data_IF_473204913286
#
_entry.id   IF_473204913286
#
_cell.length_a   1.000
_cell.length_b   1.000
_cell.length_c   1.000
_cell.angle_alpha   90.00
_cell.angle_beta   90.00
_cell.angle_gamma   90.00
#
_symmetry.space_group_name_H-M   'P 1'
#
loop_
_entity.id
_entity.type
_entity.pdbx_description
1 polymer ?
#
# COMPACT_ATOMS: atom_id res chain seq x y z
N UNK A 1 45.98 16.87 5.78
CA UNK A 1 44.35 18.14 5.91
C UNK A 1 43.88 16.71 4.82
N UNK A 2 42.98 16.01 5.77
CA UNK A 2 42.53 15.25 4.92
C UNK A 2 40.84 15.99 4.19
N UNK A 3 40.60 15.56 2.80
CA UNK A 3 39.38 16.16 2.17
C UNK A 3 38.18 15.64 3.08
N UNK A 4 37.47 16.21 3.57
CA UNK A 4 36.34 15.36 3.94
C UNK A 4 35.75 15.28 2.55
N UNK A 5 35.62 14.14 1.94
CA UNK A 5 33.95 13.55 0.92
C UNK A 5 32.63 14.24 1.76
N UNK A 6 32.50 15.16 0.97
CA UNK A 6 31.00 15.60 0.92
C UNK A 6 30.45 14.21 0.78
N UNK A 7 29.78 14.16 2.26
CA UNK A 7 29.34 12.56 2.07
C UNK A 7 27.62 12.49 0.93
N UNK A 8 27.94 11.77 -0.33
CA UNK A 8 26.48 11.99 -0.56
C UNK A 8 25.44 11.14 0.39
N UNK A 9 24.38 11.72 -0.12
CA UNK A 9 22.95 11.40 0.47
C UNK A 9 22.61 9.67 0.06
N UNK A 10 22.76 8.78 1.48
CA UNK A 10 22.72 7.19 0.48
C UNK A 10 21.53 7.11 0.31
N UNK A 11 20.34 7.99 0.09
CA UNK A 11 19.18 7.88 0.06
C UNK A 11 18.40 9.02 -1.17
N UNK A 12 19.65 9.74 -1.90
CA UNK A 12 19.39 9.83 -2.87
C UNK A 12 19.07 9.39 -4.48
N UNK A 13 18.10 9.79 -5.05
CA UNK A 13 17.42 8.92 -6.34
C UNK A 13 19.02 8.53 -7.17
N UNK A 14 18.98 7.51 -8.25
CA UNK A 14 20.06 7.43 -8.73
C UNK A 14 19.61 8.35 -10.31
N UNK A 15 19.66 8.30 -11.25
CA UNK A 15 19.46 9.17 -12.65
C UNK A 15 18.62 8.31 -13.02
N UNK A 16 18.21 7.15 -13.54
CA UNK A 16 16.87 6.37 -13.72
C UNK A 16 15.88 6.75 -12.40
N UNK A 17 16.13 6.85 -10.95
CA UNK A 17 15.15 7.17 -10.23
C UNK A 17 14.68 8.47 -10.46
N UNK A 18 15.36 9.01 -10.53
CA UNK A 18 15.25 10.62 -10.81
C UNK A 18 13.96 10.66 -11.65
N UNK A 19 14.84 10.22 -12.96
CA UNK A 19 13.93 10.17 -14.14
C UNK A 19 12.52 9.81 -13.88
N UNK A 20 12.23 8.30 -12.99
CA UNK A 20 11.05 7.27 -13.12
C UNK A 20 10.28 8.58 -11.90
N UNK A 21 10.57 9.30 -11.16
CA UNK A 21 9.96 10.11 -10.02
C UNK A 21 9.21 11.51 -11.00
N UNK A 22 10.37 12.11 -11.77
CA UNK A 22 10.02 12.80 -13.03
C UNK A 22 8.64 12.47 -13.64
N UNK A 23 8.57 11.30 -14.28
CA UNK A 23 7.39 10.49 -14.45
C UNK A 23 6.25 10.60 -13.91
N UNK A 24 6.31 9.54 -13.04
CA UNK A 24 5.75 9.69 -12.03
C UNK A 24 4.55 10.54 -11.63
N UNK A 25 5.04 11.85 -11.26
CA UNK A 25 5.18 12.99 -11.09
C UNK A 25 4.16 13.53 -12.33
N UNK A 26 4.81 13.67 -13.48
CA UNK A 26 3.67 14.14 -14.44
C UNK A 26 2.17 13.74 -14.60
N UNK A 27 2.34 12.45 -14.36
CA UNK A 27 1.12 11.64 -14.63
C UNK A 27 0.29 12.34 -13.31
N UNK A 28 1.24 12.35 -12.29
CA UNK A 28 -0.08 12.79 -11.10
C UNK A 28 -0.60 13.90 -11.11
N UNK A 29 0.16 14.59 -11.74
CA UNK A 29 -0.19 16.26 -12.28
C UNK A 29 -0.96 16.34 -13.06
N UNK A 30 -1.25 15.79 -14.28
CA UNK A 30 -1.62 15.86 -15.18
C UNK A 30 -2.83 14.80 -15.24
N UNK A 31 -3.16 13.88 -14.99
CA UNK A 31 -4.16 12.92 -14.95
C UNK A 31 -4.68 12.71 -13.48
N UNK A 32 -4.27 12.61 -12.50
CA UNK A 32 -4.99 12.19 -11.37
C UNK A 32 -5.34 13.77 -10.49
N UNK A 33 -4.18 14.60 -10.29
CA UNK A 33 -4.82 15.98 -9.48
C UNK A 33 -6.06 16.60 -10.01
N UNK A 34 -6.15 17.05 -11.21
CA UNK A 34 -7.68 17.42 -11.95
C UNK A 34 -8.89 16.80 -11.39
N UNK A 35 -8.83 15.69 -11.69
CA UNK A 35 -10.02 14.68 -11.26
C UNK A 35 -10.25 14.25 -9.89
N UNK A 36 -8.87 14.26 -9.34
CA UNK A 36 -9.26 13.67 -8.04
C UNK A 36 -10.40 14.34 -6.51
N UNK A 37 -10.72 15.73 -6.80
CA UNK A 37 -12.36 15.78 -6.38
C UNK A 37 -13.45 15.24 -7.23
N UNK A 38 -13.70 15.13 -8.25
CA UNK A 38 -14.45 13.75 -8.93
C UNK A 38 -14.60 13.32 -8.93
N UNK A 39 -13.38 12.35 -8.48
CA UNK A 39 -13.36 11.10 -7.81
C UNK A 39 -14.31 10.74 -6.31
N UNK A 40 -13.58 11.58 -5.44
CA UNK A 40 -14.04 11.94 -3.96
C UNK A 40 -15.62 11.91 -3.93
N UNK A 41 -16.10 12.74 -4.45
CA UNK A 41 -17.39 12.99 -5.06
C UNK A 41 -18.51 12.14 -5.75
N UNK A 42 -18.02 11.46 -6.66
CA UNK A 42 -18.74 10.78 -7.71
C UNK A 42 -18.89 9.23 -7.25
N UNK A 43 -17.85 8.96 -6.29
CA UNK A 43 -17.69 7.30 -5.81
C UNK A 43 -17.53 6.79 -6.92
N UNK A 44 -16.77 7.17 -8.40
CA UNK A 44 -16.72 6.17 -9.57
C UNK A 44 -15.31 5.71 -9.55
N UNK A 45 -14.81 4.71 -10.26
CA UNK A 45 -13.85 3.92 -10.20
C UNK A 45 -13.04 4.91 -11.38
N UNK A 46 -11.99 5.10 -11.15
CA UNK A 46 -11.15 6.35 -11.49
C UNK A 46 -10.38 6.01 -12.70
N UNK A 47 -10.89 5.51 -13.62
CA UNK A 47 -10.62 5.42 -14.92
C UNK A 47 -9.53 6.42 -15.39
N UNK A 48 -9.98 7.21 -15.69
CA UNK A 48 -8.42 8.61 -15.96
C UNK A 48 -7.36 8.31 -15.09
N UNK A 49 -7.03 7.94 -13.86
CA UNK A 49 -5.97 7.32 -13.36
C UNK A 49 -5.13 6.12 -14.01
N UNK A 50 -6.38 5.56 -14.27
CA UNK A 50 -5.96 4.29 -14.48
C UNK A 50 -5.20 3.89 -15.90
N UNK A 51 -5.87 4.74 -16.92
CA UNK A 51 -5.55 4.78 -18.48
C UNK A 51 -4.15 5.88 -18.72
N UNK A 52 -4.19 6.76 -17.49
CA UNK A 52 -2.99 7.51 -17.40
C UNK A 52 -1.61 6.81 -17.16
N UNK A 53 -2.03 5.84 -16.16
CA UNK A 53 -0.87 5.17 -15.45
C UNK A 53 -0.32 4.20 -16.48
N UNK A 54 -1.57 3.47 -17.16
CA UNK A 54 -1.50 2.26 -18.24
C UNK A 54 -0.34 2.83 -19.22
N UNK A 55 -0.55 4.08 -19.91
CA UNK A 55 -0.32 4.77 -21.15
C UNK A 55 0.92 5.18 -20.79
N UNK A 56 1.44 5.71 -19.66
CA UNK A 56 2.79 5.69 -19.17
C UNK A 56 3.69 4.32 -18.53
N UNK A 57 3.30 3.45 -18.78
CA UNK A 57 3.48 1.86 -18.73
C UNK A 57 4.13 1.77 -17.08
N UNK A 58 3.07 2.71 -16.11
CA UNK A 58 3.78 2.59 -15.17
C UNK A 58 3.07 0.71 -14.35
N UNK A 59 2.48 0.52 -14.65
CA UNK A 59 1.75 -0.81 -14.01
C UNK A 59 3.13 -1.83 -13.99
N UNK A 60 3.83 -1.93 -15.09
CA UNK A 60 4.76 -3.14 -15.47
C UNK A 60 6.34 -2.94 -14.49
N UNK A 61 6.56 -2.02 -13.38
CA UNK A 61 7.60 -1.85 -12.94
C UNK A 61 8.30 -3.03 -12.56
N UNK A 62 7.64 -3.03 -11.52
CA UNK A 62 7.63 -4.47 -10.59
C UNK A 62 7.75 -5.63 -10.60
N UNK A 63 7.45 -5.66 -12.39
CA UNK A 63 6.88 -7.41 -12.90
C UNK A 63 8.04 -7.45 -13.76
N UNK A 64 8.98 -8.71 -13.57
CA UNK A 64 9.86 -9.07 -14.60
C UNK A 64 9.97 -9.07 -16.08
N UNK A 65 11.19 -8.97 -16.64
CA UNK A 65 11.24 -8.44 -17.92
C UNK A 65 10.73 -9.48 -18.76
N UNK A 66 10.27 -10.83 -18.76
CA UNK A 66 9.92 -12.23 -19.00
C UNK A 66 8.48 -12.44 -19.44
N UNK A 67 8.04 -11.28 -18.74
CA UNK A 67 6.17 -11.10 -18.68
C UNK A 67 5.83 -9.48 -19.18
N UNK A 68 6.72 -9.18 -19.47
CA UNK A 68 6.54 -7.87 -20.12
C UNK A 68 6.71 -6.16 -19.02
N UNK A 69 7.29 -6.33 -18.25
CA UNK A 69 7.27 -5.19 -16.82
C UNK A 69 9.13 -4.73 -16.94
N UNK A 70 9.39 -4.14 -16.27
CA UNK A 70 10.73 -3.34 -16.02
C UNK A 70 12.18 -4.19 -14.90
N UNK A 71 10.89 -5.14 -14.41
CA UNK A 71 12.09 -5.98 -13.11
C UNK A 71 12.70 -5.44 -11.70
N UNK A 72 12.10 -3.74 -11.64
CA UNK A 72 12.11 -3.00 -10.67
C UNK A 72 11.45 -3.19 -9.21
N UNK A 73 12.59 -2.88 -8.15
CA UNK A 73 12.19 -3.00 -6.79
C UNK A 73 11.16 -1.71 -5.82
N UNK A 74 11.01 -2.48 -5.04
CA UNK A 74 10.92 -2.03 -3.74
C UNK A 74 11.05 -0.47 -3.62
N UNK A 75 12.41 -0.28 -3.98
CA UNK A 75 12.89 1.38 -4.24
C UNK A 75 11.52 1.79 -5.25
N UNK A 76 11.44 1.53 -6.12
CA UNK A 76 11.25 2.56 -7.04
C UNK A 76 9.96 2.44 -7.72
N UNK A 77 9.02 1.17 -6.68
CA UNK A 77 7.80 1.38 -6.14
C UNK A 77 7.56 2.16 -5.27
N UNK A 78 8.30 2.44 -4.28
CA UNK A 78 7.88 3.43 -3.31
C UNK A 78 7.82 5.05 -4.04
N UNK A 79 9.33 5.27 -4.73
CA UNK A 79 9.21 6.36 -5.39
C UNK A 79 8.16 6.73 -6.02
N UNK A 80 7.10 5.94 -6.92
CA UNK A 80 6.21 5.94 -7.97
C UNK A 80 4.91 6.28 -7.40
N UNK A 81 4.75 5.37 -5.86
CA UNK A 81 3.83 5.62 -4.95
C UNK A 81 3.53 6.75 -3.96
N UNK A 82 4.64 7.20 -3.89
CA UNK A 82 5.21 8.46 -3.21
C UNK A 82 4.62 9.83 -4.14
N UNK A 83 4.71 9.95 -5.39
CA UNK A 83 4.42 11.17 -6.43
C UNK A 83 3.13 11.15 -6.74
N UNK A 84 2.09 9.62 -6.76
CA UNK A 84 0.98 9.33 -7.41
C UNK A 84 0.22 9.71 -6.12
N UNK A 85 0.59 9.46 -4.79
CA UNK A 85 -0.16 9.40 -3.82
C UNK A 85 0.21 11.47 -3.28
N UNK A 86 0.93 11.83 -3.62
CA UNK A 86 0.79 13.31 -3.82
C UNK A 86 -0.13 14.07 -4.17
N UNK A 87 -0.93 13.60 -5.38
CA UNK A 87 -1.93 14.55 -5.91
C UNK A 87 -2.83 13.75 -5.41
N UNK A 88 -3.66 12.30 -5.73
CA UNK A 88 -4.43 11.53 -5.23
C UNK A 88 -4.44 9.91 -4.60
N UNK A 89 -4.62 9.62 -3.20
CA UNK A 89 -4.23 8.77 -2.47
C UNK A 89 -5.22 7.79 -3.27
N UNK A 90 -7.03 7.92 -3.56
CA UNK A 90 -7.50 6.84 -4.20
C UNK A 90 -7.33 6.31 -5.85
N UNK A 91 -6.29 6.82 -6.30
CA UNK A 91 -5.57 6.50 -7.66
C UNK A 91 -4.52 5.92 -7.14
N UNK A 92 -3.80 5.99 -6.45
CA UNK A 92 -2.70 5.78 -6.24
C UNK A 92 -2.12 3.92 -5.45
N UNK A 93 -3.69 3.63 -4.90
CA UNK A 93 -3.76 2.58 -4.10
C UNK A 93 -4.14 1.43 -5.59
N UNK A 94 -4.58 1.90 -6.47
CA UNK A 94 -4.78 1.01 -7.94
C UNK A 94 -3.23 0.59 -8.48
N UNK A 95 -2.26 1.57 -8.49
CA UNK A 95 -1.11 1.17 -9.03
C UNK A 95 -0.39 0.32 -7.93
N UNK A 96 -0.65 0.30 -6.24
CA UNK A 96 -0.26 -0.27 -4.85
C UNK A 96 -0.59 -2.06 -5.21
N UNK A 97 -1.73 -1.94 -5.64
CA UNK A 97 -2.43 -3.10 -5.74
C UNK A 97 -1.43 -4.02 -7.04
N UNK A 98 -0.83 -3.05 -7.90
CA UNK A 98 0.00 -4.06 -8.81
C UNK A 98 1.19 -4.05 -8.60
N UNK A 99 1.61 -3.56 -7.46
CA UNK A 99 3.37 -3.00 -7.75
C UNK A 99 3.64 -4.32 -6.41
N UNK A 100 3.13 -4.09 -5.57
CA UNK A 100 3.12 -4.94 -4.19
C UNK A 100 1.95 -5.71 -3.43
N UNK A 101 1.30 -5.73 -4.48
CA UNK A 101 -0.14 -6.73 -4.36
C UNK A 101 0.09 -8.19 -5.02
N UNK A 102 -1.18 -8.88 -5.63
CA UNK A 102 -1.29 -10.10 -6.00
C UNK A 102 -0.03 -9.99 -7.31
N UNK A 103 -0.01 -9.48 -8.07
CA UNK A 103 0.74 -9.83 -9.01
C UNK A 103 2.70 -10.04 -7.93
N UNK A 104 3.12 -9.16 -7.63
CA UNK A 104 3.82 -9.50 -6.37
C UNK A 104 4.37 -10.52 -6.08
N UNK A 105 2.61 -11.07 -5.28
CA UNK A 105 3.02 -12.67 -4.81
C UNK A 105 2.99 -14.03 -5.73
N UNK A 106 2.43 -13.38 -7.05
CA UNK A 106 2.40 -14.81 -8.07
C UNK A 106 4.02 -14.71 -8.74
N UNK A 107 3.93 -13.63 -8.78
CA UNK A 107 5.79 -13.60 -9.31
C UNK A 107 6.87 -14.42 -8.37
N UNK A 108 6.42 -14.30 -7.06
CA UNK A 108 7.23 -14.56 -6.23
C UNK A 108 7.63 -16.21 -5.47
N UNK A 109 6.19 -15.97 -5.91
CA UNK A 109 5.41 -17.70 -5.13
C UNK A 109 4.91 -18.66 -5.92
N UNK A 110 3.91 -18.35 -7.01
CA UNK A 110 3.40 -19.28 -8.08
C UNK A 110 4.55 -19.47 -8.63
N UNK A 111 4.11 -20.74 -9.24
CA UNK A 111 4.35 -21.47 -10.10
C UNK A 111 4.07 -21.47 -11.83
N UNK A 112 4.70 -21.55 -13.04
CA UNK A 112 5.29 -20.91 -13.81
C UNK A 112 3.35 -20.60 -14.70
N UNK A 113 2.94 -21.83 -14.75
CA UNK A 113 1.64 -21.91 -15.55
C UNK A 113 1.00 -20.37 -15.14
N UNK A 114 1.04 -20.13 -13.63
CA UNK A 114 0.30 -19.00 -13.04
C UNK A 114 0.73 -17.71 -13.28
N UNK A 115 2.34 -17.45 -13.13
CA UNK A 115 2.72 -16.79 -13.74
C UNK A 115 2.75 -16.03 -15.19
N UNK A 116 2.60 -17.41 -15.84
CA UNK A 116 2.49 -16.72 -17.39
C UNK A 116 0.99 -16.73 -17.78
N UNK A 117 0.26 -16.97 -16.84
CA UNK A 117 -1.63 -16.36 -17.15
C UNK A 117 -1.77 -15.17 -16.83
N UNK A 118 -1.14 -14.21 -15.60
CA UNK A 118 -1.42 -13.53 -14.77
C UNK A 118 -0.45 -12.56 -14.83
N UNK A 119 0.29 -12.25 -15.18
CA UNK A 119 1.34 -11.21 -15.14
C UNK A 119 1.77 -10.73 -16.04
N UNK A 120 1.66 -11.18 -17.61
CA UNK A 120 1.19 -10.04 -18.54
C UNK A 120 0.10 -9.50 -18.72
N UNK A 121 -1.16 -9.72 -17.89
CA UNK A 121 -2.45 -9.27 -17.95
C UNK A 121 -2.12 -7.41 -16.90
N UNK A 122 -1.15 -8.00 -15.34
CA UNK A 122 -0.86 -6.92 -14.52
C UNK A 122 0.00 -5.80 -15.02
N UNK A 123 1.26 -6.16 -15.94
CA UNK A 123 2.13 -5.36 -16.56
C UNK A 123 1.77 -4.84 -17.29
N UNK A 124 0.67 -4.97 -18.36
CA UNK A 124 -0.13 -3.92 -19.16
C UNK A 124 -1.50 -3.26 -18.81
N UNK A 125 -1.52 -3.54 -17.95
CA UNK A 125 -2.36 -2.49 -17.26
C UNK A 125 -3.98 -3.28 -17.42
N UNK A 126 -4.02 -4.14 -18.11
CA UNK A 126 -5.05 -4.85 -18.99
C UNK A 126 -6.35 -5.57 -17.81
N UNK A 127 -6.03 -5.69 -16.73
CA UNK A 127 -6.91 -6.31 -15.39
C UNK A 127 -6.16 -5.61 -14.41
N UNK A 128 -6.95 -5.46 -13.18
CA UNK A 128 -6.53 -4.73 -11.89
C UNK A 128 -6.95 -6.28 -11.10
N UNK A 129 -5.86 -6.41 -10.41
CA UNK A 129 -5.76 -7.29 -9.23
C UNK A 129 -6.01 -7.32 -7.95
N UNK A 130 -6.97 -7.68 -6.71
CA UNK A 130 -7.09 -7.61 -5.32
C UNK A 130 -6.66 -8.80 -4.72
N UNK A 131 -6.50 -8.28 -3.28
CA UNK A 131 -6.71 -9.44 -2.33
C UNK A 131 -7.79 -9.61 -1.16
N UNK A 132 -7.95 -11.03 -1.15
CA UNK A 132 -9.38 -11.21 -0.01
C UNK A 132 -8.56 -11.61 1.38
N UNK A 133 -8.45 -11.22 2.14
CA UNK A 133 -7.85 -12.20 2.98
C UNK A 133 -8.86 -11.75 4.59
N UNK A 134 -9.88 -10.30 4.41
CA UNK A 134 -10.58 -9.81 5.96
C UNK A 134 -11.77 -10.73 5.48
N UNK A 135 -12.56 -11.02 7.00
CA UNK A 135 -13.87 -11.60 6.81
C UNK A 135 -14.83 -10.95 7.99
N UNK A 136 -15.84 -10.73 7.84
CA UNK A 136 -16.88 -10.09 9.06
C UNK A 136 -16.02 -10.43 10.44
N UNK A 137 -15.89 -11.36 10.80
CA UNK A 137 -15.31 -12.37 12.26
C UNK A 137 -13.92 -12.03 12.18
N UNK A 138 -13.02 -11.65 11.32
CA UNK A 138 -11.26 -11.76 11.11
C UNK A 138 -10.76 -11.10 10.28
N UNK A 139 -10.80 -9.86 10.73
CA UNK A 139 -9.93 -8.95 10.35
C UNK A 139 -8.32 -8.90 11.14
N UNK A 140 -7.92 -7.99 12.05
CA UNK A 140 -6.38 -8.42 12.66
C UNK A 140 -6.47 -9.87 13.15
N UNK A 141 -7.38 -10.68 13.31
CA UNK A 141 -7.30 -11.91 14.04
C UNK A 141 -7.48 -12.81 12.75
N UNK A 142 -6.54 -12.75 11.86
CA UNK A 142 -6.61 -13.65 10.76
C UNK A 142 -6.44 -15.13 10.58
N UNK A 143 -6.17 -15.71 12.06
CA UNK A 143 -6.69 -17.29 12.79
C UNK A 143 -7.96 -17.47 12.56
N UNK A 144 -8.64 -16.78 12.80
CA UNK A 144 -10.08 -17.03 12.64
C UNK A 144 -11.17 -17.44 11.58
N UNK A 145 -9.75 -17.04 10.35
CA UNK A 145 -10.69 -16.77 9.15
C UNK A 145 -11.55 -17.89 8.42
N UNK A 146 -12.45 -18.58 7.95
CA UNK A 146 -13.30 -19.28 8.28
C UNK A 146 -13.55 -20.04 5.85
N UNK A 147 -12.70 -19.23 5.71
CA UNK A 147 -12.84 -19.31 3.98
C UNK A 147 -11.90 -20.51 3.84
N UNK A 148 -12.91 -21.43 3.45
CA UNK A 148 -12.45 -23.03 3.02
C UNK A 148 -12.11 -23.42 1.43
N UNK A 149 -10.50 -24.09 1.22
CA UNK A 149 -10.41 -24.93 0.17
C UNK A 149 -10.81 -26.26 0.59
N UNK A 150 -11.81 -26.88 -0.33
CA UNK A 150 -11.90 -28.23 -0.48
C UNK A 150 -11.49 -28.95 -1.45
N UNK A 151 -11.12 -30.61 -0.85
CA UNK A 151 -10.51 -31.33 -2.23
C UNK A 151 -12.24 -31.60 -3.18
N UNK A 152 -12.11 -31.75 -4.40
CA UNK A 152 -12.98 -32.49 -4.96
C UNK A 152 -12.38 -32.82 -6.40
N UNK A 153 -11.93 -33.74 -6.72
CA UNK A 153 -11.58 -35.11 -7.81
C UNK A 153 -10.46 -34.38 -7.75
N UNK A 154 -9.89 -33.68 -8.83
CA UNK A 154 -8.51 -33.20 -9.28
C UNK A 154 -8.10 -32.19 -8.94
N UNK A 155 -8.72 -31.21 -8.24
CA UNK A 155 -8.91 -30.03 -7.75
C UNK A 155 -9.39 -29.78 -6.10
N UNK A 156 -10.55 -28.22 -7.02
CA UNK A 156 -10.55 -28.22 -5.27
C UNK A 156 -11.80 -27.54 -5.61
N UNK A 157 -12.83 -27.15 -3.94
CA UNK A 157 -13.67 -26.02 -4.08
C UNK A 157 -13.40 -24.92 -3.06
N UNK A 158 -13.58 -23.78 -2.96
CA UNK A 158 -13.10 -22.60 -2.51
C UNK A 158 -14.63 -22.11 -1.82
N UNK A 159 -15.20 -21.72 -1.04
CA UNK A 159 -15.89 -21.36 -0.17
C UNK A 159 -15.54 -20.45 0.91
N UNK A 160 -15.73 -19.13 0.49
CA UNK A 160 -15.30 -17.57 1.39
C UNK A 160 -16.55 -16.62 1.05
N UNK A 161 -16.27 -15.70 2.46
CA UNK A 161 -17.06 -14.69 1.77
C UNK A 161 -15.55 -13.47 2.84
N UNK A 162 -15.20 -12.33 1.77
CA UNK A 162 -13.98 -11.69 2.04
C UNK A 162 -14.66 -10.53 2.24
N UNK A 163 -14.44 -9.57 2.66
CA UNK A 163 -14.91 -8.02 3.08
C UNK A 163 -13.50 -7.24 3.04
N UNK A 164 -13.94 -5.89 2.79
CA UNK A 164 -12.90 -4.98 2.32
C UNK A 164 -11.63 -4.87 1.23
N UNK A 165 -12.25 -5.80 0.67
CA UNK A 165 -11.70 -5.86 -0.71
C UNK A 165 -11.29 -4.97 -1.53
N UNK A 166 -10.17 -4.03 -1.54
CA UNK A 166 -10.20 -3.10 -2.26
C UNK A 166 -10.11 -3.36 -3.91
N UNK A 167 -10.27 -2.45 -4.63
CA UNK A 167 -11.15 -2.88 -6.02
C UNK A 167 -11.81 -3.74 -6.56
N UNK A 168 -12.09 -4.69 -5.43
CA UNK A 168 -12.79 -6.01 -5.74
C UNK A 168 -13.73 -6.40 -6.89
N UNK A 169 -14.65 -4.90 -7.02
CA UNK A 169 -15.89 -4.90 -7.87
C UNK A 169 -15.17 -4.87 -9.61
N UNK A 170 -13.98 -4.74 -9.75
CA UNK A 170 -13.40 -4.33 -10.85
C UNK A 170 -11.87 -5.02 -11.28
N UNK A 171 -11.69 -5.58 -10.56
CA UNK A 171 -10.48 -6.70 -10.22
C UNK A 171 -11.03 -7.51 -11.45
N UNK A 172 -9.54 -8.30 -12.26
CA UNK A 172 -9.90 -9.76 -13.16
C UNK A 172 -9.48 -11.18 -11.98
N UNK A 173 -8.52 -10.66 -11.16
CA UNK A 173 -8.13 -12.12 -10.60
C UNK A 173 -8.07 -11.25 -8.76
N UNK A 174 -8.02 -12.32 -7.98
CA UNK A 174 -8.30 -12.25 -6.36
C UNK A 174 -7.49 -12.75 -5.86
N UNK A 175 -6.85 -12.48 -5.53
CA UNK A 175 -5.52 -13.39 -4.13
C UNK A 175 -6.38 -13.88 -2.94
N UNK A 176 -7.16 -14.93 -3.08
CA UNK A 176 -7.56 -15.03 -1.77
C UNK A 176 -6.71 -16.29 -0.81
N UNK A 177 -6.62 -15.46 0.50
CA UNK A 177 -6.43 -16.08 1.49
C UNK A 177 -7.49 -17.32 2.10
N UNK A 178 -7.52 -18.37 2.15
CA UNK A 178 -7.94 -19.71 2.35
C UNK A 178 -7.29 -20.40 3.37
N UNK A 179 -8.14 -21.54 4.23
CA UNK A 179 -8.03 -22.64 5.51
C UNK A 179 -7.70 -23.35 4.16
N UNK A 180 -6.95 -24.53 4.60
CA UNK A 180 -6.73 -25.89 3.88
C UNK A 180 -7.41 -26.72 5.06
N UNK A 181 -8.26 -27.85 4.66
CA UNK A 181 -8.97 -28.56 5.68
C UNK A 181 -8.38 -28.88 7.32
N UNK A 182 -9.00 -29.47 8.18
CA UNK A 182 -8.59 -29.70 9.58
C UNK A 182 -7.48 -29.26 10.14
N UNK A 183 -7.81 -27.64 10.09
CA UNK A 183 -6.59 -26.69 10.70
C UNK A 183 -7.89 -25.61 11.68
N UNK A 184 -6.72 -25.13 12.42
CA UNK A 184 -7.15 -23.70 13.12
C UNK A 184 -6.11 -23.25 13.57
N UNK A 185 -6.12 -22.12 13.56
CA UNK A 185 -5.59 -20.70 13.96
C UNK A 185 -4.78 -20.69 12.59
N UNK A 186 -3.89 -20.12 12.83
CA UNK A 186 -2.40 -19.86 11.73
C UNK A 186 -2.20 -21.06 10.69
N UNK A 187 -2.65 -22.10 11.35
CA UNK A 187 -1.94 -23.09 11.00
C UNK A 187 -2.92 -23.61 9.55
N UNK A 188 -2.65 -24.08 8.49
CA UNK A 188 -3.38 -24.37 7.14
C UNK A 188 -3.85 -23.10 6.61
N UNK A 189 -3.33 -22.14 6.67
CA UNK A 189 -3.57 -21.32 6.25
C UNK A 189 -2.61 -21.15 4.64
N UNK A 190 -3.43 -20.92 3.78
CA UNK A 190 -2.59 -20.65 2.42
C UNK A 190 -3.54 -19.62 1.47
N UNK A 191 -2.82 -19.61 0.05
CA UNK A 191 -3.78 -19.08 -0.81
C UNK A 191 -3.94 -19.36 -2.06
N UNK A 192 -5.14 -19.00 -2.89
CA UNK A 192 -5.18 -19.17 -4.28
C UNK A 192 -5.42 -18.06 -5.12
N UNK A 193 -4.96 -18.39 -6.23
CA UNK A 193 -5.18 -17.33 -7.51
C UNK A 193 -6.94 -17.19 -8.04
N UNK A 194 -8.03 -16.64 -7.72
CA UNK A 194 -9.75 -17.09 -8.08
C UNK A 194 -9.68 -15.68 -9.47
N UNK A 195 -9.90 -16.57 -10.39
CA UNK A 195 -10.83 -15.68 -11.82
C UNK A 195 -11.74 -15.49 -10.94
N UNK A 196 -11.95 -13.59 -11.35
CA UNK A 196 -13.40 -13.11 -10.67
C UNK A 196 -14.66 -13.31 -11.42
N UNK A 197 -14.42 -13.99 -12.98
CA UNK A 197 -15.35 -14.26 -13.67
C UNK A 197 -16.08 -15.85 -13.49
N UNK A 198 -15.20 -16.32 -12.49
CA UNK A 198 -15.68 -17.86 -12.99
C UNK A 198 -16.71 -18.03 -12.35
N UNK A 199 -17.72 -19.04 -12.99
CA UNK A 199 -18.90 -19.18 -11.81
C UNK A 199 -18.67 -19.34 -10.48
N UNK A 200 -19.66 -18.95 -9.19
CA UNK A 200 -19.65 -18.84 -8.16
C UNK A 200 -19.31 -17.97 -7.41
N UNK A 201 -18.34 -16.79 -8.64
CA UNK A 201 -17.78 -15.62 -7.67
C UNK A 201 -19.08 -14.75 -7.86
N UNK A 202 -19.28 -14.08 -7.20
CA UNK A 202 -19.87 -12.64 -6.82
C UNK A 202 -19.71 -11.73 -6.46
N UNK A 203 -20.06 -10.32 -6.77
CA UNK A 203 -19.80 -9.07 -5.74
C UNK A 203 -20.95 -8.70 -4.81
N UNK A 204 -21.05 -9.13 -3.35
CA UNK A 204 -22.00 -9.20 -2.63
C UNK A 204 -22.42 -7.49 -2.43
N UNK A 205 -21.99 -6.95 -2.55
CA UNK A 205 -21.71 -5.35 -2.50
C UNK A 205 -20.22 -4.57 -2.47
N UNK A 206 -20.73 -3.09 -1.88
CA UNK A 206 -19.24 -2.63 -1.51
C UNK A 206 -19.17 -1.19 -0.15
N UNK A 207 -18.47 -1.58 0.25
CA UNK A 207 -18.60 -0.12 1.62
C UNK A 207 -18.82 0.92 0.91
N UNK A 208 -19.75 1.91 1.87
CA UNK A 208 -19.45 3.51 1.86
C UNK A 208 -18.45 4.20 2.46
N UNK A 209 -17.64 4.63 2.36
CA UNK A 209 -16.17 5.12 2.87
C UNK A 209 -16.49 6.46 3.24
N UNK A 210 -15.53 6.85 4.47
CA UNK A 210 -14.74 8.56 5.19
C UNK A 210 -14.45 8.44 3.52
N UNK A 211 -13.20 7.83 3.43
CA UNK A 211 -12.44 8.06 2.64
C UNK A 211 -11.79 7.28 1.57
N UNK A 212 -11.17 7.37 0.33
CA UNK A 212 -10.35 6.69 -0.65
C UNK A 212 -11.76 6.19 -1.51
N UNK A 213 -12.53 6.97 -1.75
CA UNK A 213 -14.20 7.14 -2.40
C UNK A 213 -13.87 6.57 -3.61
N UNK A 214 -13.20 7.07 -4.42
CA UNK A 214 -12.76 6.64 -5.64
C UNK A 214 -12.04 4.83 -6.18
N UNK A 215 -12.22 4.65 -5.23
CA UNK A 215 -11.59 3.22 -4.98
C UNK A 215 -12.45 2.39 -3.88
N UNK A 216 -13.50 1.75 -4.66
CA UNK A 216 -14.25 0.90 -3.84
C UNK A 216 -13.72 -0.44 -2.85
N UNK A 217 -14.07 -0.58 -1.48
CA UNK A 217 -13.89 -1.70 -0.72
C UNK A 217 -15.06 -2.43 -0.97
N UNK A 218 -14.97 -3.83 -1.68
CA UNK A 218 -15.72 -4.90 -2.00
C UNK A 218 -15.92 -5.70 -1.61
N UNK A 219 -17.25 -6.60 -0.96
CA UNK A 219 -17.57 -7.76 -0.50
C UNK A 219 -17.82 -8.66 -1.75
N UNK A 220 -16.71 -9.33 -1.42
CA UNK A 220 -16.81 -10.76 -2.57
C UNK A 220 -17.32 -12.33 -1.97
N UNK A 221 -18.56 -12.69 -2.59
CA UNK A 221 -18.48 -14.21 -2.28
C UNK A 221 -18.23 -15.01 -3.41
N UNK A 222 -17.82 -16.49 -3.01
CA UNK A 222 -17.09 -17.26 -3.61
C UNK A 222 -18.19 -18.41 -2.72
N UNK A 223 -18.95 -18.70 -4.13
CA UNK A 223 -19.93 -20.35 -3.52
C UNK A 223 -19.32 -21.57 -4.60
N UNK A 224 -18.46 -22.17 -3.72
CA UNK A 224 -18.18 -23.65 -4.36
C UNK A 224 -17.39 -23.43 -5.62
N UNK A 225 -16.68 -22.17 -5.98
CA UNK A 225 -15.89 -22.10 -6.71
C UNK A 225 -14.46 -22.79 -7.12
N UNK A 226 -14.66 -23.30 -8.37
CA UNK A 226 -13.57 -24.40 -8.88
C UNK A 226 -12.35 -23.88 -8.92
N UNK A 227 -11.58 -24.52 -7.89
CA UNK A 227 -10.05 -23.90 -8.18
C UNK A 227 -8.95 -25.21 -9.13
N UNK A 228 -8.16 -25.18 -9.94
CA UNK A 228 -7.33 -25.58 -10.37
C UNK A 228 -5.73 -26.04 -9.38
N UNK A 229 -5.49 -26.95 -8.89
CA UNK A 229 -3.85 -27.44 -8.49
C UNK A 229 -2.89 -26.26 -9.17
N UNK A 230 -2.88 -25.61 -10.21
CA UNK A 230 -2.07 -24.81 -10.97
C UNK A 230 -2.85 -23.43 -10.10
N UNK A 231 -3.76 -23.33 -9.55
CA UNK A 231 -4.24 -21.92 -9.03
C UNK A 231 -4.02 -21.61 -7.82
N UNK A 232 -3.40 -22.84 -7.05
CA UNK A 232 -2.99 -22.66 -5.70
C UNK A 232 -1.59 -22.25 -5.43
N UNK A 233 -1.76 -20.44 -5.08
CA UNK A 233 -0.66 -20.19 -5.16
C UNK A 233 0.50 -20.77 -3.78
N UNK A 234 0.05 -20.81 -2.84
CA UNK A 234 0.88 -21.50 -1.60
C UNK A 234 -0.16 -22.37 -0.91
N UNK A 235 0.19 -23.45 -0.52
CA UNK A 235 -0.04 -24.76 -0.30
C UNK A 235 -0.19 -24.31 1.55
N UNK A 236 -1.48 -24.77 2.48
CA UNK A 236 -1.31 -24.60 3.73
C UNK A 236 -1.28 -25.73 4.24
N UNK A 237 -0.75 -25.69 4.84
CA UNK A 237 -0.43 -26.90 5.95
C UNK A 237 -0.61 -26.79 7.26
N UNK A 238 -1.70 -28.43 7.54
CA UNK A 238 -2.39 -28.42 8.51
C UNK A 238 -1.89 -28.57 9.68
N UNK A 239 -0.26 -28.91 9.78
CA UNK A 239 0.67 -29.58 10.74
C UNK A 239 1.09 -28.13 10.81
N UNK A 240 1.48 -26.86 10.22
CA UNK A 240 2.38 -26.05 10.88
C UNK A 240 1.58 -24.40 10.35
N UNK A 241 2.45 -23.38 10.39
CA UNK A 241 1.83 -21.97 9.83
C UNK A 241 2.83 -21.26 9.34
N UNK A 242 3.70 -22.57 8.24
CA UNK A 242 4.66 -21.87 7.71
C UNK A 242 4.40 -20.96 6.25
N UNK A 243 3.37 -21.46 6.12
CA UNK A 243 2.68 -20.86 4.25
C UNK A 243 2.15 -19.59 5.23
N UNK A 244 1.52 -19.78 6.51
CA UNK A 244 0.89 -18.14 6.89
C UNK A 244 2.04 -17.17 7.38
N UNK A 245 2.95 -17.98 7.59
CA UNK A 245 4.48 -16.86 7.94
C UNK A 245 4.92 -16.19 6.75
N UNK A 246 5.08 -17.28 5.56
CA UNK A 246 5.42 -16.83 4.02
C UNK A 246 4.42 -15.48 3.66
N UNK A 247 3.17 -15.81 3.76
CA UNK A 247 2.18 -14.71 3.38
C UNK A 247 2.23 -13.13 4.09
N UNK A 248 2.39 -13.55 5.33
CA UNK A 248 2.33 -12.08 5.95
C UNK A 248 3.48 -11.54 5.93
N UNK A 249 4.93 -12.33 5.61
CA UNK A 249 6.12 -11.89 4.94
C UNK A 249 5.99 -10.89 3.56
N UNK A 250 5.30 -11.44 3.04
CA UNK A 250 5.11 -10.95 1.19
C UNK A 250 4.01 -9.83 1.73
N UNK A 251 3.48 -9.84 2.52
CA UNK A 251 2.34 -8.13 3.15
C UNK A 251 3.40 -6.80 2.93
N UNK A 252 4.90 -7.26 3.93
CA UNK A 252 5.57 -6.67 3.71
C UNK A 252 5.83 -5.22 2.67
N UNK A 253 5.86 -6.15 1.45
CA UNK A 253 5.40 -5.18 -0.01
C UNK A 253 4.47 -3.86 0.27
N UNK A 254 3.41 -4.58 0.48
CA UNK A 254 1.99 -3.72 0.52
C UNK A 254 2.17 -2.91 1.91
N UNK A 255 2.58 -3.03 2.93
CA UNK A 255 3.02 -2.26 4.17
C UNK A 255 4.33 -1.24 3.88
N UNK A 256 5.38 -1.77 2.86
CA UNK A 256 6.21 -0.30 2.27
C UNK A 256 5.20 0.37 1.41
N UNK A 257 4.53 -0.29 0.45
CA UNK A 257 3.68 0.96 -0.10
C UNK A 257 3.08 2.04 0.35
N UNK A 258 2.08 1.39 0.84
CA UNK A 258 1.12 2.03 2.22
C UNK A 258 1.93 3.20 2.86
N UNK A 259 3.31 2.66 3.52
CA UNK A 259 4.06 4.20 3.73
C UNK A 259 4.60 4.92 3.16
N UNK A 260 4.98 4.45 1.70
CA UNK A 260 5.05 5.75 0.42
C UNK A 260 3.64 6.74 -0.43
N UNK A 261 2.30 5.94 0.12
CA UNK A 261 0.99 6.54 -0.31
C UNK A 261 0.94 7.79 1.00
N UNK A 262 1.74 7.34 2.67
CA UNK A 262 1.23 7.93 3.20
C UNK A 262 1.92 9.22 3.40
N UNK A 263 3.62 8.80 3.45
CA UNK A 263 4.84 9.99 2.88
C UNK A 263 3.93 10.83 1.58
N UNK A 264 3.66 10.37 0.62
CA UNK A 264 3.05 11.29 -0.65
C UNK A 264 2.05 12.18 -0.28
N UNK A 265 0.86 11.90 0.42
CA UNK A 265 -0.25 11.97 0.96
C UNK A 265 -0.09 13.09 1.97
N UNK A 266 0.49 13.40 2.73
CA UNK A 266 1.48 14.24 3.70
C UNK A 266 2.16 15.27 2.79
N UNK A 267 3.24 14.79 2.01
CA UNK A 267 3.68 16.19 1.22
C UNK A 267 2.89 16.91 0.39
N UNK A 268 2.07 16.27 0.32
CA UNK A 268 1.21 16.79 -1.07
C UNK A 268 -0.02 18.03 0.00
N UNK A 269 0.09 17.64 1.05
CA UNK A 269 -0.86 18.19 2.08
C UNK A 269 0.41 19.77 2.79
N UNK A 270 1.13 19.28 3.15
CA UNK A 270 2.06 20.34 3.00
C UNK A 270 2.39 21.46 2.51
N UNK A 271 2.62 20.52 1.14
CA UNK A 271 3.08 21.90 0.47
C UNK A 271 1.59 22.79 -0.09
N UNK A 272 0.61 22.03 -0.09
CA UNK A 272 -0.71 22.86 -0.34
C UNK A 272 -0.98 23.88 0.49
N UNK A 273 -0.81 23.58 1.91
CA UNK A 273 -0.49 24.56 2.89
C UNK A 273 0.11 25.60 3.51
N UNK A 274 2.00 25.65 2.78
CA UNK A 274 2.89 26.40 2.78
C UNK A 274 2.57 27.28 1.20
N UNK A 275 1.96 27.00 0.27
CA UNK A 275 1.50 27.97 -0.83
C UNK A 275 0.50 28.36 -0.60
N UNK A 276 -0.71 28.04 0.44
CA UNK A 276 -1.22 29.05 1.23
C UNK A 276 -1.18 30.16 2.06
N UNK A 277 -0.07 29.46 3.13
CA UNK A 277 0.56 30.64 3.92
C UNK A 277 1.17 31.51 3.17
N UNK A 278 1.96 31.16 2.13
CA UNK A 278 2.65 32.80 1.66
C UNK A 278 1.25 33.58 0.69
N UNK A 279 0.46 32.96 0.37
CA UNK A 279 -0.29 33.69 -0.12
C UNK A 279 -1.18 34.66 0.75
N UNK A 280 -1.96 33.77 1.57
CA UNK A 280 -2.58 34.19 2.60
C UNK A 280 -2.56 35.44 3.75
N UNK A 281 -3.75 36.67 2.80
CA UNK A 281 -2.96 37.93 4.13
C UNK A 281 -4.02 38.07 5.22
N UNK A 282 -3.12 38.19 6.13
CA UNK A 282 -3.65 39.01 7.85
C UNK A 282 -3.25 40.05 7.74
N UNK A 283 -4.02 41.44 7.31
CA UNK A 283 -3.42 42.81 7.67
C UNK A 283 -2.16 42.99 6.41
N UNK A 284 -1.24 43.66 6.62
CA UNK A 284 -0.18 43.36 5.60
C UNK A 284 1.06 42.45 5.76
N UNK A 285 0.34 41.83 6.54
CA UNK A 285 1.36 40.27 6.69
C UNK A 285 0.64 39.10 5.71
N UNK A 286 1.51 37.96 5.59
CA UNK A 286 0.96 36.82 5.59
C UNK A 286 0.92 35.48 6.51
N UNK A 287 0.20 34.60 6.38
CA UNK A 287 0.12 33.55 7.24
C UNK A 287 1.59 33.16 8.12
N UNK A 288 2.58 33.49 6.67
CA UNK A 288 3.59 32.72 6.95
C UNK A 288 5.18 33.58 7.47
N UNK A 289 4.28 34.92 7.81
CA UNK A 289 4.83 35.70 8.46
C UNK A 289 5.04 35.66 10.02
N UNK A 290 4.07 34.70 10.57
CA UNK A 290 3.52 34.13 11.86
C UNK A 290 4.68 33.04 12.31
N UNK A 291 5.58 33.30 13.43
CA UNK A 291 6.70 32.52 13.97
C UNK A 291 5.56 31.02 15.08
N UNK A 292 4.39 31.38 15.07
CA UNK A 292 4.02 30.26 15.93
C UNK A 292 3.45 29.18 14.74
N UNK A 293 2.99 29.68 13.61
CA UNK A 293 2.53 28.78 12.61
C UNK A 293 4.14 28.06 11.71
N UNK A 294 5.07 28.74 11.74
CA UNK A 294 6.30 28.88 10.91
C UNK A 294 6.77 27.22 12.04
N UNK A 295 6.17 27.40 13.28
CA UNK A 295 6.77 25.97 14.02
C UNK A 295 6.16 25.19 13.72
N UNK A 296 4.40 25.21 12.83
CA UNK A 296 3.80 24.14 13.05
C UNK A 296 4.33 23.11 12.00
N UNK A 297 4.66 24.32 10.98
CA UNK A 297 5.46 23.89 9.61
C UNK A 297 6.73 23.05 9.68
N UNK A 298 7.48 23.51 10.80
CA UNK A 298 8.83 23.03 11.52
C UNK A 298 8.51 21.48 11.78
N UNK A 299 7.36 21.35 12.47
CA UNK A 299 7.01 19.61 12.82
C UNK A 299 6.24 19.24 12.30
N UNK A 300 5.70 19.18 10.98
CA UNK A 300 5.30 18.56 10.25
C UNK A 300 6.11 18.41 8.97
N UNK A 301 7.35 19.10 8.83
CA UNK A 301 8.49 18.71 7.92
C UNK A 301 9.34 17.90 8.59
N UNK A 302 9.40 17.62 9.62
CA UNK A 302 10.33 16.95 10.71
C UNK A 302 9.95 15.74 10.71
N UNK A 303 8.75 15.47 11.47
CA UNK A 303 8.11 14.20 11.05
C UNK A 303 7.83 13.58 9.85
N UNK A 304 7.68 14.12 9.03
CA UNK A 304 7.30 13.51 7.38
C UNK A 304 8.81 13.06 7.42
N UNK A 305 10.21 13.94 7.06
CA UNK A 305 11.12 13.95 6.58
C UNK A 305 11.80 12.40 7.64
N UNK A 306 11.42 12.29 8.86
CA UNK A 306 12.02 11.25 9.82
C UNK A 306 11.16 9.93 9.01
N UNK A 307 9.54 9.75 8.75
CA UNK A 307 9.18 8.97 8.18
C UNK A 307 9.48 8.06 6.95
N UNK A 308 9.68 9.52 6.06
CA UNK A 308 10.65 8.60 4.57
C UNK A 308 12.03 8.28 4.75
N UNK A 309 12.39 8.94 5.72
CA UNK A 309 13.80 7.63 6.20
C UNK A 309 13.68 6.58 6.64
N UNK A 310 12.99 6.29 7.55
CA UNK A 310 12.63 4.95 8.26
C UNK A 310 11.75 4.36 6.91
N UNK A 311 11.18 4.28 5.91
CA UNK A 311 10.69 3.73 4.40
C UNK A 311 11.69 3.73 3.97
N UNK A 312 12.59 4.74 3.49
CA UNK A 312 13.69 4.43 2.36
C UNK A 312 14.94 3.46 3.03
N UNK A 313 14.91 3.41 4.23
CA UNK A 313 15.74 2.28 5.36
C UNK A 313 15.16 0.78 4.48
N UNK A 314 13.84 0.53 5.16
CA UNK A 314 13.32 -0.41 4.90
C UNK A 314 13.31 -1.04 3.43
N UNK A 315 13.07 -0.05 2.55
CA UNK A 315 13.28 -0.42 0.84
C UNK A 315 14.34 -0.66 0.21
N UNK A 316 15.17 -0.39 0.76
CA UNK A 316 17.03 -0.39 0.34
C UNK A 316 17.11 -1.57 1.23
N UNK A 317 16.59 -2.30 2.57
CA UNK A 317 17.60 -3.35 2.96
C UNK A 317 16.69 -4.78 2.12
N UNK A 318 15.19 -4.38 1.54
CA UNK A 318 15.10 -5.32 0.51
C UNK A 318 16.06 -5.80 -0.32
N UNK A 319 16.92 -5.40 -0.91
CA UNK A 319 17.81 -5.27 -2.27
C UNK A 319 16.74 -5.37 -3.77
N UNK A 320 17.09 -5.55 -4.65
CA UNK A 320 16.58 -5.39 -5.91
C UNK A 320 15.31 -6.28 -6.11
N UNK A 321 15.36 -8.17 -4.97
CA UNK A 321 14.55 -8.82 -5.37
C UNK A 321 13.97 -10.16 -3.73
N UNK A 322 14.25 -9.30 -2.99
CA UNK A 322 14.07 -9.62 -1.64
C UNK A 322 12.76 -9.09 -1.01
N UNK A 323 12.73 -9.32 0.03
CA UNK A 323 11.48 -9.02 0.78
C UNK A 323 11.73 -7.47 1.65
N UNK A 324 11.40 -6.54 1.94
CA UNK A 324 11.62 -5.95 3.02
C UNK A 324 11.57 -6.21 4.46
N UNK A 325 12.67 -6.15 5.18
CA UNK A 325 12.53 -6.61 6.67
C UNK A 325 11.20 -6.24 7.62
N UNK A 326 10.74 -7.32 8.08
CA UNK A 326 9.11 -7.01 9.05
C UNK A 326 9.40 -5.67 9.80
N UNK A 327 10.82 -5.94 10.46
CA UNK A 327 10.73 -5.09 11.61
C UNK A 327 10.94 -3.62 11.15
N UNK A 328 11.66 -3.26 10.46
CA UNK A 328 12.16 -2.04 9.37
C UNK A 328 10.56 -1.57 8.87
N UNK A 329 10.13 -2.57 8.67
CA UNK A 329 8.66 -2.18 7.73
C UNK A 329 7.86 -1.74 8.81
N UNK A 330 7.62 -2.12 9.29
CA UNK A 330 6.33 -1.95 11.01
C UNK A 330 6.69 -0.58 11.30
N UNK A 331 8.36 -0.18 11.62
CA UNK A 331 8.83 1.14 11.59
C UNK A 331 8.20 2.23 10.86
N UNK A 332 8.49 1.45 9.74
CA UNK A 332 8.74 2.62 8.35
C UNK A 332 7.19 2.85 8.51
N UNK A 333 5.99 1.81 8.24
CA UNK A 333 4.58 2.09 8.49
C UNK A 333 3.82 2.89 9.28
N UNK A 334 4.39 2.71 10.76
CA UNK A 334 3.80 2.92 11.73
C UNK A 334 4.58 4.39 11.72
N UNK A 335 5.24 4.74 11.52
CA UNK A 335 5.94 6.20 11.10
C UNK A 335 5.32 6.85 10.29
N UNK A 336 5.00 6.22 9.03
CA UNK A 336 4.58 6.96 8.26
C UNK A 336 3.11 7.58 8.40
N UNK A 337 2.42 6.53 8.81
CA UNK A 337 0.62 6.54 9.08
C UNK A 337 0.73 7.61 10.32
N UNK A 338 1.62 7.86 11.11
CA UNK A 338 1.45 8.73 12.33
C UNK A 338 2.04 10.19 11.93
N UNK A 339 2.80 10.17 11.08
CA UNK A 339 3.14 11.32 10.72
C UNK A 339 2.62 12.18 9.41
N UNK A 340 1.68 10.86 8.78
CA UNK A 340 0.38 11.19 7.81
C UNK A 340 -0.58 12.48 8.60
N UNK A 341 -1.33 11.21 9.53
CA UNK A 341 -2.02 11.82 10.53
C UNK A 341 -2.02 13.49 10.69
N UNK A 342 -0.97 13.66 11.45
CA UNK A 342 -0.60 14.76 11.91
C UNK A 342 -0.38 15.96 10.92
N UNK A 343 0.46 15.66 9.63
CA UNK A 343 0.68 16.63 8.86
C UNK A 343 -0.52 16.79 8.22
N UNK A 344 -1.37 16.19 7.85
CA UNK A 344 -2.82 16.29 7.38
C UNK A 344 -3.82 17.02 7.86
N UNK A 345 -4.03 16.53 9.35
CA UNK A 345 -4.53 17.55 10.10
C UNK A 345 -3.75 18.98 10.05
N UNK A 346 -2.39 19.33 10.79
CA UNK A 346 -2.55 20.50 11.07
C UNK A 346 -2.75 21.63 9.54
N UNK A 347 -2.22 20.61 8.47
CA UNK A 347 -2.80 21.29 7.15
C UNK A 347 -3.99 22.42 6.76
N UNK A 348 -5.53 21.23 7.55
CA UNK A 348 -6.63 21.59 7.61
C UNK A 348 -6.94 22.73 8.72
N UNK A 349 -5.52 22.76 9.69
CA UNK A 349 -6.13 23.61 11.12
C UNK A 349 -5.18 24.84 10.29
N UNK A 350 -3.83 24.96 9.45
CA UNK A 350 -3.20 26.15 8.80
C UNK A 350 -4.36 26.83 7.95
N UNK A 351 -4.90 26.21 6.89
CA UNK A 351 -5.94 26.65 6.26
C UNK A 351 -7.18 27.34 6.76
N UNK A 352 -7.39 27.09 8.22
CA UNK A 352 -8.43 27.59 8.89
C UNK A 352 -10.09 27.28 8.00
N UNK A 353 -10.68 28.09 8.84
CA UNK A 353 -12.13 27.38 7.70
C UNK A 353 -12.12 27.08 6.17
N UNK A 354 -11.21 27.14 5.40
CA UNK A 354 -11.14 26.96 4.22
C UNK A 354 -10.49 25.49 4.11
N UNK A 355 -9.81 25.29 5.52
CA UNK A 355 -9.36 23.51 5.31
C UNK A 355 -10.49 22.76 5.32
N UNK A 356 -11.59 23.05 6.30
CA UNK A 356 -12.78 22.37 6.53
C UNK A 356 -13.44 22.40 5.37
N UNK A 357 -13.71 22.89 4.52
CA UNK A 357 -14.25 22.97 3.12
C UNK A 357 -13.71 22.20 2.06
N UNK A 358 -15.00 21.13 1.64
CA UNK A 358 -14.53 20.66 0.63
C UNK A 358 -14.11 21.02 -0.80
N UNK A 359 -13.98 22.60 -0.85
CA UNK A 359 -13.56 23.40 -1.85
C UNK A 359 -12.34 22.85 -2.20
N UNK A 360 -11.36 22.46 -0.47
CA UNK A 360 -10.17 22.50 -0.46
C UNK A 360 -9.53 21.18 -0.51
N UNK A 361 -8.49 20.63 -1.14
CA UNK A 361 -8.00 19.63 -1.27
C UNK A 361 -7.71 18.37 0.27
N UNK A 362 -7.43 19.44 0.86
CA UNK A 362 -6.67 19.19 2.10
C UNK A 362 -7.59 18.79 3.35
N UNK A 363 -8.88 18.15 3.68
CA UNK A 363 -9.94 17.82 4.01
C UNK A 363 -9.98 16.42 3.36
N UNK A 364 -10.24 16.12 2.28
CA UNK A 364 -10.05 14.96 1.32
C UNK A 364 -9.03 13.84 1.83
N UNK A 365 -7.45 14.49 1.77
CA UNK A 365 -6.06 14.26 1.78
C UNK A 365 -6.37 13.77 3.03
N UNK A 366 -6.78 14.36 4.03
CA UNK A 366 -7.26 13.44 6.29
C UNK A 366 -7.93 12.31 5.83
N UNK A 367 -9.26 12.72 5.07
CA UNK A 367 -10.24 11.26 5.06
C UNK A 367 -9.23 9.89 4.13
N UNK A 368 -8.61 10.56 3.31
CA UNK A 368 -7.86 9.47 3.08
C UNK A 368 -6.91 8.49 3.51
N UNK A 369 -5.83 9.24 4.14
CA UNK A 369 -5.10 8.65 5.02
C UNK A 369 -5.73 8.24 5.81
N UNK A 370 -6.58 8.01 6.50
CA UNK A 370 -7.25 7.43 7.93
C UNK A 370 -7.67 5.87 7.31
N UNK A 371 -7.88 5.84 6.33
CA UNK A 371 -8.17 4.55 5.66
C UNK A 371 -6.55 3.83 5.85
N UNK A 372 -5.79 4.17 5.38
CA UNK A 372 -4.40 3.98 5.19
C UNK A 372 -3.42 3.52 6.93
N UNK A 373 -3.91 3.90 7.77
CA UNK A 373 -3.56 3.53 9.24
C UNK A 373 -4.27 2.27 9.47
N UNK A 374 -5.15 1.70 8.82
CA UNK A 374 -6.33 0.65 8.86
C UNK A 374 -6.05 -0.82 8.50
N UNK A 375 -5.73 -0.21 6.84
CA UNK A 375 -5.17 -1.19 5.81
C UNK A 375 -3.82 -2.30 5.93
N UNK A 376 -3.42 -3.16 5.97
CA UNK A 376 -2.57 -4.11 6.07
C UNK A 376 -2.23 -3.71 7.11
N UNK A 377 -2.78 -4.32 8.33
CA UNK A 377 -2.59 -4.65 9.71
C UNK A 377 -2.34 -2.79 10.10
N UNK A 378 -3.29 -2.72 11.10
CA UNK A 378 -3.37 -1.35 11.83
C UNK A 378 -2.12 -0.84 12.43
N UNK A 379 -1.87 0.27 12.83
CA UNK A 379 -0.93 1.06 13.63
C UNK A 379 -0.27 0.31 14.60
N UNK A 380 -2.08 -0.23 15.33
CA UNK A 380 -1.83 -0.72 17.08
C UNK A 380 -1.08 -2.21 16.80
N UNK A 381 -1.38 -3.25 15.33
CA UNK A 381 -0.61 -3.85 15.12
C UNK A 381 0.53 -4.27 14.88
N UNK A 382 1.28 -3.26 14.13
CA UNK A 382 2.55 -2.84 13.94
C UNK A 382 3.35 -2.35 14.98
N UNK A 383 2.74 -1.93 16.35
CA UNK A 383 3.16 -1.29 17.68
C UNK A 383 3.54 -2.61 18.19
N UNK A 384 2.61 -3.42 18.53
CA UNK A 384 2.66 -4.55 18.99
C UNK A 384 3.50 -5.29 18.69
N UNK A 385 3.85 -5.32 17.15
CA UNK A 385 4.72 -6.55 16.44
C UNK A 385 6.38 -5.60 16.92
N UNK A 386 6.55 -4.46 16.79
CA UNK A 386 7.64 -3.53 16.78
C UNK A 386 8.15 -3.80 18.59
N UNK A 387 6.98 -3.62 19.71
CA UNK A 387 7.13 -3.69 20.69
C UNK A 387 7.51 -5.35 21.38
N UNK A 388 6.45 -6.15 20.87
CA UNK A 388 6.86 -7.51 21.30
C UNK A 388 8.80 -8.00 20.34
N UNK A 389 9.08 -7.20 19.21
CA UNK A 389 9.69 -7.76 18.88
C UNK A 389 11.59 -7.29 19.57
N UNK A 390 11.80 -6.18 19.75
CA UNK A 390 11.96 -5.32 20.77
C UNK A 390 12.49 -6.01 22.36
N UNK A 391 11.12 -6.05 22.68
CA UNK A 391 11.45 -6.97 24.15
C UNK A 391 11.72 -8.32 23.94
N UNK A 392 12.03 -9.07 22.85
CA UNK A 392 12.34 -10.41 22.64
C UNK A 392 14.11 -10.19 22.28
N UNK A 393 14.64 -9.27 22.09
CA UNK A 393 15.87 -8.68 21.62
C UNK A 393 15.86 -8.00 20.19
N UNK A 394 15.26 -8.62 19.42
CA UNK A 394 15.24 -8.11 18.26
C UNK A 394 16.00 -6.49 18.21
N UNK A 395 16.74 -6.52 17.63
CA UNK A 395 17.10 -4.71 17.37
C UNK A 395 17.48 -4.28 15.49
N UNK A 396 16.75 -2.95 15.59
CA UNK A 396 16.70 -2.61 14.16
C UNK A 396 18.27 -2.82 13.83
N UNK A 397 18.40 -3.05 12.61
CA UNK A 397 19.65 -2.97 11.82
C UNK A 397 20.74 -2.18 11.95
N UNK A 398 20.89 -1.48 13.18
CA UNK A 398 21.77 -0.57 12.71
C UNK A 398 23.04 -1.03 14.37
N UNK A 399 23.95 -0.71 14.19
CA UNK A 399 24.94 -1.31 14.99
C UNK A 399 24.73 -0.67 16.38
N UNK A 400 24.47 0.14 16.37
CA UNK A 400 24.70 1.34 17.87
C UNK A 400 23.34 0.50 18.92
N UNK A 401 22.42 -0.26 18.47
CA UNK A 401 21.50 -0.82 19.64
C UNK A 401 21.37 -2.04 19.77
N UNK A 402 22.31 -2.31 20.78
CA UNK A 402 23.03 -3.70 21.18
C UNK A 402 22.01 -3.89 22.49
N UNK A 403 20.98 -4.41 23.12
CA UNK A 403 20.32 -4.53 24.08
C UNK A 403 21.22 -5.38 24.69
N UNK A 404 22.13 -4.54 25.96
CA UNK A 404 22.50 -4.92 27.09
C UNK A 404 22.02 -5.98 27.50
N UNK A 405 21.79 -7.28 27.05
CA UNK A 405 21.53 -8.25 28.36
C UNK A 405 21.92 -8.57 29.49
N UNK A 406 21.77 -8.31 30.65
CA UNK A 406 22.11 -8.08 32.27
C UNK A 406 22.50 -9.57 32.48
#
# INVERSE_FOLDING_TARGET
>A
MSAHATGANPFADTEDQAALRQLARDVADRELAPMARHGDETEEFPQWAWDGMRKAELFGITIGERWGGAGLGDVEAAIVLEELARADVSSAILAQLIFNGPPRAIEHLGNDTMKDRWLPIAASGEGLFCIGISETEAGSAVGHMRARLRPDGDGFRLNAYKNYVTGGHKARACLVWCRFPDSAGTKGIGAVVVDLEAPGVTVAGTHVKMGLRATSEAELAFDDVRVEPDDVLLWGDPANSESFKTLISHINHERCGNAAMCVGAAQGALEYAVNYMNERKLGDRTLADLQGLQWKIADMATQLEGARLLLQRAVHMAGPHGTPPALETAMAKTAANLAAKFVCDEAIQLLGGYGFSREYPVERVYRDIRGLCIGAGTVEIQRNFVGTSVLRGATPASDGWKSRRA
#
